data_IF_321422578606
#
_entry.id   IF_321422578606
#
_cell.length_a   1.000
_cell.length_b   1.000
_cell.length_c   1.000
_cell.angle_alpha   90.00
_cell.angle_beta   90.00
_cell.angle_gamma   90.00
#
_symmetry.space_group_name_H-M   'P 1'
#
loop_
_entity.id
_entity.type
_entity.pdbx_description
1 polymer ?
#
# COMPACT_ATOMS: atom_id res chain seq x y z
N UNK A 1 -46.82 48.54 -58.38
CA UNK A 1 -47.23 46.72 -58.31
C UNK A 1 -46.56 46.64 -56.93
N UNK A 2 -47.73 46.32 -56.17
CA UNK A 2 -47.98 46.21 -54.60
C UNK A 2 -47.35 44.59 -54.25
N UNK A 3 -46.19 44.67 -53.19
CA UNK A 3 -45.91 43.09 -52.83
C UNK A 3 -46.39 42.85 -51.12
N UNK A 4 -47.21 42.24 -51.17
CA UNK A 4 -48.02 41.55 -50.10
C UNK A 4 -46.96 40.47 -48.93
N UNK A 5 -46.88 41.84 -48.06
CA UNK A 5 -45.74 40.80 -47.06
C UNK A 5 -46.84 39.86 -45.88
N UNK A 6 -47.01 38.61 -46.32
CA UNK A 6 -47.46 37.32 -45.23
C UNK A 6 -46.43 37.70 -43.88
N UNK A 7 -46.91 37.68 -42.90
CA UNK A 7 -46.45 37.46 -41.70
C UNK A 7 -46.71 36.43 -40.61
N UNK A 8 -46.59 35.20 -40.86
CA UNK A 8 -45.89 34.04 -40.25
C UNK A 8 -46.33 34.15 -39.00
N UNK A 9 -46.95 33.97 -37.81
CA UNK A 9 -46.64 34.23 -36.39
C UNK A 9 -46.41 32.72 -36.00
N UNK A 10 -45.16 32.56 -35.67
CA UNK A 10 -44.75 31.19 -35.13
C UNK A 10 -45.09 31.47 -33.61
N UNK A 11 -46.18 30.80 -33.14
CA UNK A 11 -46.33 30.41 -31.89
C UNK A 11 -45.33 29.81 -30.89
N UNK A 12 -44.17 29.82 -30.14
CA UNK A 12 -43.22 29.60 -29.68
C UNK A 12 -44.31 29.20 -28.02
N UNK A 13 -44.61 27.62 -27.85
CA UNK A 13 -45.04 27.12 -26.96
C UNK A 13 -43.65 27.08 -26.03
N UNK A 14 -44.07 27.87 -24.66
CA UNK A 14 -42.65 26.94 -23.74
C UNK A 14 -42.36 25.69 -23.12
N UNK A 15 -41.41 25.08 -23.88
CA UNK A 15 -41.30 23.98 -23.62
C UNK A 15 -40.67 24.00 -21.63
N UNK A 16 -41.41 23.42 -21.01
CA UNK A 16 -41.60 22.88 -19.53
C UNK A 16 -40.23 22.32 -19.69
N UNK A 17 -39.08 22.70 -18.73
CA UNK A 17 -37.99 21.51 -18.47
C UNK A 17 -38.35 20.48 -17.71
N UNK A 18 -38.24 19.21 -18.79
CA UNK A 18 -38.32 17.91 -18.31
C UNK A 18 -37.77 17.70 -16.42
N UNK A 19 -38.25 17.62 -15.63
CA UNK A 19 -37.43 17.22 -14.29
C UNK A 19 -36.86 16.14 -14.51
N UNK A 20 -35.70 16.60 -14.53
CA UNK A 20 -34.23 15.87 -14.15
C UNK A 20 -34.75 15.05 -12.93
N UNK A 21 -34.73 13.26 -13.51
CA UNK A 21 -34.59 12.19 -12.39
C UNK A 21 -33.20 12.80 -11.46
N UNK A 22 -33.37 12.39 -10.09
CA UNK A 22 -32.50 12.19 -9.16
C UNK A 22 -30.99 11.47 -9.95
N UNK A 23 -30.29 12.05 -9.88
CA UNK A 23 -28.90 11.52 -10.70
C UNK A 23 -28.83 9.96 -10.10
N UNK A 24 -28.84 8.82 -10.31
CA UNK A 24 -28.40 7.38 -9.68
C UNK A 24 -27.12 7.79 -9.01
N UNK A 25 -27.24 7.83 -8.21
CA UNK A 25 -26.07 7.46 -6.97
C UNK A 25 -25.18 6.37 -7.49
N UNK A 26 -23.71 6.50 -8.19
CA UNK A 26 -22.78 5.55 -9.21
C UNK A 26 -22.81 4.62 -7.72
N UNK A 27 -22.77 3.47 -8.60
CA UNK A 27 -22.93 2.15 -7.86
C UNK A 27 -20.66 1.93 -7.28
N UNK A 28 -20.65 1.87 -6.30
CA UNK A 28 -19.01 1.43 -6.87
C UNK A 28 -19.35 0.08 -6.17
N UNK A 29 -18.07 -0.66 -7.15
CA UNK A 29 -17.74 -1.69 -7.35
C UNK A 29 -16.57 -1.99 -6.42
N UNK A 30 -16.06 -3.29 -6.07
CA UNK A 30 -14.68 -3.43 -5.19
C UNK A 30 -13.58 -3.58 -6.36
N UNK A 31 -13.61 -3.99 -7.69
CA UNK A 31 -12.90 -4.54 -8.77
C UNK A 31 -12.18 -2.82 -9.11
N UNK A 32 -13.47 -1.67 -9.23
CA UNK A 32 -13.29 -0.33 -9.91
C UNK A 32 -12.69 0.64 -8.48
N UNK A 33 -13.12 -0.07 -7.16
CA UNK A 33 -12.29 0.69 -6.10
C UNK A 33 -10.91 0.31 -6.13
N UNK A 34 -10.41 -1.01 -6.36
CA UNK A 34 -8.94 -1.42 -6.57
C UNK A 34 -8.05 -0.96 -7.70
N UNK A 35 -8.87 -0.91 -9.03
CA UNK A 35 -8.44 -0.03 -10.09
C UNK A 35 -8.23 1.28 -9.74
N UNK A 36 -8.82 1.92 -8.84
CA UNK A 36 -8.84 3.82 -8.33
C UNK A 36 -7.71 3.77 -7.42
N UNK A 37 -6.95 2.79 -6.63
CA UNK A 37 -6.56 3.01 -5.43
C UNK A 37 -4.51 2.38 -6.46
N UNK A 38 -4.99 1.51 -7.05
CA UNK A 38 -3.98 1.02 -7.87
C UNK A 38 -3.08 2.29 -8.59
N UNK A 39 -3.88 3.60 -9.08
CA UNK A 39 -3.44 4.24 -10.11
C UNK A 39 -3.03 5.92 -8.95
N UNK A 40 -4.02 5.76 -8.04
CA UNK A 40 -3.89 7.08 -7.06
C UNK A 40 -3.83 6.97 -5.67
N UNK A 41 -3.50 5.90 -5.27
CA UNK A 41 -2.84 5.65 -3.67
C UNK A 41 -0.88 5.75 -3.49
N UNK A 42 -1.06 6.94 -2.53
CA UNK A 42 0.11 7.63 -2.53
C UNK A 42 1.47 6.85 -2.00
N UNK A 43 0.47 5.93 -1.21
CA UNK A 43 2.24 5.00 -1.18
C UNK A 43 2.26 3.90 -2.23
N UNK A 44 1.88 3.50 -3.32
CA UNK A 44 2.01 2.96 -3.79
C UNK A 44 3.03 3.90 -5.11
N UNK A 45 2.52 5.33 -5.30
CA UNK A 45 4.08 5.83 -5.91
C UNK A 45 5.00 6.27 -5.33
N UNK A 46 4.69 6.21 -3.85
CA UNK A 46 6.29 6.62 -2.93
C UNK A 46 7.45 5.25 -2.95
N UNK A 47 6.32 4.16 -3.37
CA UNK A 47 6.77 2.79 -3.33
C UNK A 47 7.81 2.71 -4.54
N UNK A 48 6.74 2.87 -5.89
CA UNK A 48 7.88 3.08 -7.52
C UNK A 48 8.73 3.98 -7.36
N UNK A 49 8.54 5.40 -6.59
CA UNK A 49 9.68 5.86 -6.75
C UNK A 49 10.98 5.73 -5.81
N UNK A 50 10.40 5.10 -5.02
CA UNK A 50 12.01 4.28 -4.27
C UNK A 50 12.48 3.12 -4.96
N UNK A 51 11.81 2.37 -5.85
CA UNK A 51 12.20 1.70 -6.89
C UNK A 51 12.87 2.36 -7.87
N UNK A 52 12.21 2.95 -8.57
CA UNK A 52 13.39 3.95 -9.36
C UNK A 52 14.20 4.37 -8.93
N UNK A 53 14.26 4.97 -7.41
CA UNK A 53 15.78 5.29 -6.76
C UNK A 53 16.78 4.11 -7.01
N UNK A 54 16.22 3.40 -6.77
CA UNK A 54 17.06 1.68 -6.25
C UNK A 54 17.54 1.48 -7.70
N UNK A 55 17.02 1.76 -8.52
CA UNK A 55 17.48 1.11 -10.20
C UNK A 55 18.21 2.66 -10.54
N UNK A 56 18.36 3.75 -10.15
CA UNK A 56 19.64 4.83 -10.38
C UNK A 56 20.87 4.20 -9.62
N UNK A 57 20.56 3.87 -8.03
CA UNK A 57 22.10 2.99 -7.99
C UNK A 57 22.60 2.10 -8.57
N UNK A 58 21.53 1.12 -9.19
CA UNK A 58 22.26 0.38 -10.06
C UNK A 58 23.05 1.27 -11.21
N UNK A 59 22.86 2.28 -11.63
CA UNK A 59 23.25 2.78 -12.73
C UNK A 59 24.89 3.62 -12.28
N UNK A 60 24.36 4.06 -10.66
CA UNK A 60 25.62 4.65 -9.49
C UNK A 60 27.03 3.69 -9.20
N UNK A 61 26.39 2.41 -9.16
CA UNK A 61 27.17 1.28 -9.24
C UNK A 61 28.22 0.47 -10.14
N UNK A 62 27.42 0.92 -11.57
CA UNK A 62 27.91 0.88 -12.54
C UNK A 62 28.81 1.71 -13.39
N UNK A 63 28.99 2.93 -12.67
CA UNK A 63 29.59 4.32 -13.26
C UNK A 63 31.14 3.83 -12.96
N UNK A 64 31.65 3.25 -11.81
CA UNK A 64 32.80 3.48 -12.02
C UNK A 64 33.44 2.32 -13.04
N UNK A 65 32.50 1.21 -13.54
CA UNK A 65 33.30 0.38 -14.36
C UNK A 65 33.65 0.84 -15.76
N UNK A 66 32.52 1.91 -16.01
CA UNK A 66 32.92 2.88 -17.45
C UNK A 66 34.10 3.99 -17.13
N UNK A 67 34.78 4.16 -18.71
CA UNK A 67 35.72 5.41 -18.72
C UNK A 67 34.96 6.53 -18.03
N UNK A 68 35.87 7.19 -17.16
CA UNK A 68 35.24 8.85 -16.50
C UNK A 68 36.09 9.92 -17.40
N UNK A 69 35.73 10.56 -17.28
CA UNK A 69 36.11 12.06 -18.17
C UNK A 69 36.11 13.04 -17.11
N UNK A 70 37.17 13.68 -17.16
CA UNK A 70 37.57 14.71 -15.61
C UNK A 70 37.90 16.06 -16.55
N UNK A 71 37.27 17.35 -16.53
CA UNK A 71 38.40 18.55 -16.64
C UNK A 71 38.80 18.99 -15.37
N UNK A 72 39.72 19.63 -15.41
CA UNK A 72 40.56 20.70 -14.10
C UNK A 72 40.76 21.55 -14.69
N UNK A 73 40.40 23.16 -14.07
CA UNK A 73 41.45 23.99 -14.19
C UNK A 73 41.83 24.72 -12.62
N UNK A 74 43.10 25.03 -12.69
CA UNK A 74 43.63 25.70 -11.35
C UNK A 74 44.11 27.13 -11.76
N UNK A 75 44.07 27.71 -10.55
CA UNK A 75 45.15 28.76 -10.14
C UNK A 75 45.91 28.56 -9.46
N UNK A 76 47.18 28.61 -8.82
CA UNK A 76 47.79 28.54 -7.58
C UNK A 76 48.70 29.51 -7.61
N UNK A 77 48.57 30.17 -6.55
CA UNK A 77 49.77 30.89 -6.28
C UNK A 77 50.56 30.72 -5.06
N UNK A 78 52.07 30.72 -5.29
CA UNK A 78 53.10 30.30 -3.98
C UNK A 78 53.64 30.99 -3.65
N UNK A 79 53.85 31.45 -2.22
CA UNK A 79 54.64 32.23 -1.56
C UNK A 79 55.53 31.56 -0.77
N UNK A 80 56.64 31.36 -1.30
CA UNK A 80 57.70 30.11 0.18
C UNK A 80 59.13 30.99 0.01
N UNK A 81 59.99 31.12 0.90
CA UNK A 81 61.26 30.97 1.17
C UNK A 81 61.55 29.38 1.46
N UNK A 82 61.68 28.91 0.54
CA UNK A 82 62.57 28.14 0.48
C UNK A 82 64.29 28.08 0.61
N UNK A 83 64.73 27.74 1.78
CA UNK A 83 66.49 27.50 1.68
C UNK A 83 66.55 26.52 1.57
N UNK A 84 67.29 26.28 0.01
CA UNK A 84 67.70 24.90 -0.11
C UNK A 84 69.37 24.97 0.19
N UNK A 85 69.96 24.53 1.42
CA UNK A 85 71.12 24.82 1.47
C UNK A 85 71.97 23.54 0.75
N UNK A 86 72.10 24.07 -0.64
CA UNK A 86 73.60 23.15 -1.61
C UNK A 86 74.62 23.45 -0.59
N UNK A 87 75.32 22.32 -1.08
CA UNK A 87 77.00 21.87 -0.46
C UNK A 87 77.74 23.08 -0.59
N UNK A 88 77.24 24.13 -1.44
CA UNK A 88 78.24 25.13 -2.16
C UNK A 88 77.59 26.93 -1.17
N UNK A 89 76.30 26.50 -0.31
CA UNK A 89 76.83 27.95 0.25
C UNK A 89 75.31 29.33 -0.48
N UNK A 90 75.07 28.35 -1.99
CA UNK A 90 74.23 29.61 -2.59
C UNK A 90 72.78 29.20 -2.51
N UNK A 91 72.10 30.17 -1.70
CA UNK A 91 70.68 30.02 -1.52
C UNK A 91 70.00 30.26 -2.71
N UNK A 92 69.47 29.83 -3.47
CA UNK A 92 68.16 29.84 -4.47
C UNK A 92 67.31 30.54 -3.91
N UNK A 93 66.55 31.20 -4.14
CA UNK A 93 65.72 32.44 -3.43
C UNK A 93 64.30 31.44 -4.66
N UNK A 94 63.55 30.61 -3.70
CA UNK A 94 62.02 30.38 -4.49
C UNK A 94 61.69 31.64 -5.25
N UNK A 95 61.76 32.05 -6.09
CA UNK A 95 60.53 32.99 -6.30
C UNK A 95 59.08 32.61 -6.40
N UNK A 96 58.31 33.74 -5.32
CA UNK A 96 56.78 33.70 -5.79
C UNK A 96 56.34 33.74 -7.27
N UNK A 97 55.51 32.14 -7.50
CA UNK A 97 54.95 32.12 -8.97
C UNK A 97 53.75 32.27 -8.63
N UNK A 98 52.87 32.66 -10.05
CA UNK A 98 51.88 31.89 -10.29
C UNK A 98 51.93 30.87 -11.09
N UNK A 99 50.70 29.92 -11.11
CA UNK A 99 50.88 28.75 -11.85
C UNK A 99 49.19 28.71 -12.30
N UNK A 100 49.02 28.57 -13.47
CA UNK A 100 47.67 28.07 -13.98
C UNK A 100 47.90 26.78 -14.86
N UNK A 101 46.74 25.87 -14.96
CA UNK A 101 46.83 24.85 -14.89
C UNK A 101 45.41 24.28 -15.38
N UNK A 102 45.03 23.75 -16.81
CA UNK A 102 43.89 23.35 -17.70
C UNK A 102 44.30 21.85 -18.14
N UNK A 103 43.00 21.26 -17.65
CA UNK A 103 43.70 19.58 -18.25
C UNK A 103 42.12 18.73 -18.43
N UNK A 104 41.72 17.99 -18.93
CA UNK A 104 40.98 17.30 -19.51
C UNK A 104 41.98 15.56 -19.21
N UNK A 105 41.62 14.76 -18.50
CA UNK A 105 41.57 13.33 -17.84
C UNK A 105 40.88 12.32 -18.37
N UNK A 106 41.28 11.30 -18.69
CA UNK A 106 40.18 10.39 -18.69
C UNK A 106 40.74 8.92 -18.29
N UNK A 107 40.25 8.24 -17.04
CA UNK A 107 40.52 7.45 -16.68
C UNK A 107 39.59 5.63 -16.57
N UNK A 108 40.08 4.76 -16.42
CA UNK A 108 39.30 3.76 -16.50
C UNK A 108 40.15 2.39 -15.80
N UNK A 109 38.96 1.75 -14.96
CA UNK A 109 38.71 0.82 -14.53
C UNK A 109 39.24 -0.46 -15.34
N UNK A 110 40.37 -1.33 -15.18
CA UNK A 110 40.85 -2.37 -16.12
C UNK A 110 40.42 -3.88 -15.82
N UNK A 111 40.60 -3.78 -14.58
CA UNK A 111 40.44 -4.82 -13.69
C UNK A 111 40.49 -4.56 -12.23
N UNK A 112 39.54 -5.45 -11.07
CA UNK A 112 39.66 -5.02 -9.47
C UNK A 112 39.18 -6.66 -9.04
N UNK A 113 39.76 -7.62 -9.57
CA UNK A 113 39.50 -8.86 -9.33
C UNK A 113 38.17 -9.06 -8.71
N UNK A 114 37.00 -8.40 -8.97
CA UNK A 114 35.55 -8.32 -8.63
C UNK A 114 34.81 -7.64 -7.75
N UNK A 115 35.78 -6.76 -7.48
CA UNK A 115 35.15 -5.59 -6.59
C UNK A 115 34.08 -4.54 -6.59
N UNK A 116 34.33 -4.36 -8.27
CA UNK A 116 33.46 -3.19 -8.68
C UNK A 116 32.41 -3.98 -9.37
N UNK A 117 32.64 -4.92 -10.03
CA UNK A 117 31.67 -6.35 -11.04
C UNK A 117 30.71 -6.14 -9.27
N UNK A 118 31.26 -6.73 -8.97
CA UNK A 118 30.36 -7.18 -7.37
C UNK A 118 29.59 -6.77 -6.52
N UNK A 119 30.00 -5.28 -6.77
CA UNK A 119 29.20 -4.12 -6.07
C UNK A 119 28.17 -3.92 -7.11
N UNK A 120 28.18 -3.55 -8.29
CA UNK A 120 27.51 -3.27 -9.38
C UNK A 120 26.08 -4.83 -9.20
N UNK A 121 26.73 -6.08 -9.03
CA UNK A 121 25.62 -7.19 -9.03
C UNK A 121 25.05 -7.06 -7.70
N UNK A 122 25.52 -6.57 -6.36
CA UNK A 122 24.64 -6.77 -5.55
C UNK A 122 23.88 -5.42 -5.41
N UNK A 123 23.87 -4.60 -6.12
CA UNK A 123 23.04 -3.45 -6.29
C UNK A 123 22.19 -3.88 -7.32
N UNK A 124 22.37 -4.90 -8.19
CA UNK A 124 21.33 -5.07 -9.11
C UNK A 124 20.29 -6.25 -8.09
N UNK A 125 20.75 -7.09 -7.42
CA UNK A 125 19.81 -7.76 -6.42
C UNK A 125 19.00 -7.26 -5.26
N UNK A 126 19.73 -6.09 -4.96
CA UNK A 126 19.03 -5.14 -4.06
C UNK A 126 18.00 -4.67 -4.80
N UNK A 127 18.25 -3.92 -6.23
CA UNK A 127 16.70 -3.39 -6.58
C UNK A 127 15.63 -4.71 -6.95
N UNK A 128 16.28 -5.89 -6.96
CA UNK A 128 15.49 -6.99 -6.97
C UNK A 128 14.78 -7.13 -5.84
N UNK A 129 15.18 -6.97 -5.11
CA UNK A 129 14.68 -7.40 -3.57
C UNK A 129 13.66 -5.78 -3.32
N UNK A 130 13.53 -5.05 -3.79
CA UNK A 130 13.40 -3.60 -4.04
C UNK A 130 12.08 -3.38 -4.69
N UNK A 131 11.98 -4.66 -5.66
CA UNK A 131 10.82 -4.55 -6.59
C UNK A 131 9.93 -5.60 -5.67
N UNK A 132 10.14 -6.39 -5.51
CA UNK A 132 9.29 -7.47 -4.55
C UNK A 132 8.76 -6.82 -3.45
N UNK A 133 9.69 -5.73 -2.07
CA UNK A 133 8.97 -5.06 -1.57
C UNK A 133 8.01 -3.98 -2.25
N UNK A 134 7.91 -3.78 -3.21
CA UNK A 134 6.90 -2.20 -3.79
C UNK A 134 5.68 -3.67 -4.27
N UNK A 135 5.92 -4.82 -4.40
CA UNK A 135 4.76 -5.91 -4.50
C UNK A 135 4.37 -6.14 -3.54
N UNK A 136 4.82 -6.39 -2.28
CA UNK A 136 4.32 -7.05 -0.92
C UNK A 136 3.35 -5.54 -0.68
N UNK A 137 3.96 -4.13 -0.58
CA UNK A 137 3.01 -3.13 -0.48
C UNK A 137 2.00 -2.94 -1.44
N UNK A 138 1.88 -3.26 -2.27
CA UNK A 138 0.47 -2.97 -3.28
C UNK A 138 -0.72 -4.18 -2.98
N UNK A 139 -0.09 -5.62 -2.37
CA UNK A 139 -0.88 -6.44 -1.60
C UNK A 139 -1.36 -5.91 -0.34
N UNK A 140 -0.63 -5.25 0.67
CA UNK A 140 -0.89 -4.56 1.79
C UNK A 140 -2.25 -3.44 1.28
N UNK A 141 -1.96 -2.58 0.27
CA UNK A 141 -3.23 -1.65 0.12
C UNK A 141 -4.18 -2.58 -0.71
N UNK A 142 -3.97 -3.35 -1.17
CA UNK A 142 -5.01 -3.95 -1.94
C UNK A 142 -5.74 -5.02 -0.55
N UNK A 143 -5.39 -5.55 0.31
CA UNK A 143 -6.10 -5.96 1.50
C UNK A 143 -6.65 -4.73 2.04
N UNK A 144 -6.12 -4.11 2.64
CA UNK A 144 -6.77 -2.82 3.22
C UNK A 144 -7.84 -2.42 2.57
N UNK A 145 -7.71 -1.57 1.16
CA UNK A 145 -8.80 -1.18 0.65
C UNK A 145 -9.95 -2.28 0.63
N UNK A 146 -9.60 -3.65 0.39
CA UNK A 146 -11.17 -4.58 0.35
C UNK A 146 -11.47 -4.96 1.83
N UNK A 147 -10.72 -4.50 2.89
CA UNK A 147 -11.00 -4.04 4.52
C UNK A 147 -12.17 -3.41 4.11
N UNK A 148 -11.63 -2.39 4.07
CA UNK A 148 -12.34 -0.80 3.85
C UNK A 148 -13.64 -1.06 3.35
N UNK A 149 -13.81 -1.85 2.17
CA UNK A 149 -14.77 -1.91 1.27
C UNK A 149 -16.18 -2.69 1.77
N UNK A 150 -15.12 -4.29 2.17
CA UNK A 150 -16.42 -5.05 3.13
C UNK A 150 -16.81 -4.10 4.28
N UNK A 151 -16.48 -3.56 5.06
CA UNK A 151 -17.19 -2.79 6.52
C UNK A 151 -17.50 -1.69 5.59
N UNK A 152 -17.79 -1.22 4.86
CA UNK A 152 -18.63 -0.10 4.05
C UNK A 152 -19.85 -0.48 3.63
N UNK A 153 -19.60 -2.11 3.50
CA UNK A 153 -20.67 -2.63 2.47
C UNK A 153 -21.61 -2.87 3.53
N UNK A 154 -20.54 -3.60 4.86
CA UNK A 154 -21.73 -3.84 5.98
C UNK A 154 -22.44 -3.02 6.60
N UNK A 155 -21.99 -1.73 6.79
CA UNK A 155 -22.51 -0.62 7.43
C UNK A 155 -23.52 -0.04 6.43
N UNK A 156 -23.88 -0.32 5.23
CA UNK A 156 -24.80 -0.45 4.41
C UNK A 156 -26.09 -0.87 4.19
N UNK A 157 -25.75 -2.57 4.51
CA UNK A 157 -26.64 -3.66 4.91
C UNK A 157 -27.18 -3.51 6.36
N UNK A 158 -26.38 -2.73 7.21
CA UNK A 158 -26.79 -2.75 8.71
C UNK A 158 -27.82 -1.27 8.81
N UNK A 159 -26.76 -0.27 7.98
CA UNK A 159 -28.37 0.84 7.88
C UNK A 159 -29.22 0.74 7.65
N UNK A 160 -29.43 -0.35 6.44
CA UNK A 160 -30.85 -1.00 5.98
C UNK A 160 -31.91 -1.60 6.68
N UNK A 161 -30.93 -2.41 7.68
CA UNK A 161 -31.84 -3.21 8.75
C UNK A 161 -31.86 -2.15 9.85
N UNK A 162 -31.28 -0.95 9.71
CA UNK A 162 -32.01 0.23 10.68
C UNK A 162 -33.08 0.85 10.32
N UNK A 163 -33.31 0.86 9.04
CA UNK A 163 -34.21 2.01 7.89
C UNK A 163 -35.75 0.73 8.07
N UNK A 164 -35.62 -0.44 7.68
CA UNK A 164 -36.84 -1.36 7.77
C UNK A 164 -37.20 -1.91 9.62
N UNK A 165 -36.53 -1.47 10.38
CA UNK A 165 -36.41 -1.45 11.97
C UNK A 165 -37.70 -0.81 12.38
N UNK A 166 -36.77 1.16 11.83
CA UNK A 166 -38.12 2.47 12.30
C UNK A 166 -39.11 2.12 11.32
N UNK A 167 -39.08 1.45 10.47
CA UNK A 167 -40.32 1.67 9.44
C UNK A 167 -41.50 0.54 9.89
N UNK A 168 -40.94 -0.34 10.23
CA UNK A 168 -41.72 -1.49 10.99
C UNK A 168 -42.60 -0.95 12.67
N UNK A 169 -41.30 -0.45 13.27
CA UNK A 169 -41.78 0.52 14.45
C UNK A 169 -43.12 1.52 14.66
N UNK A 170 -42.63 2.01 13.44
CA UNK A 170 -43.92 3.25 12.95
C UNK A 170 -45.37 2.74 12.71
N UNK A 171 -45.10 1.69 12.21
CA UNK A 171 -46.58 0.54 11.52
C UNK A 171 -46.82 0.69 12.89
N UNK A 172 -46.58 -0.41 14.22
CA UNK A 172 -46.77 -0.80 15.31
C UNK A 172 -47.37 0.69 15.97
N UNK A 173 -46.79 1.12 16.06
CA UNK A 173 -46.91 2.71 16.99
C UNK A 173 -48.87 3.07 16.17
N UNK A 174 -48.77 3.25 15.28
CA UNK A 174 -50.28 3.72 14.54
C UNK A 174 -51.12 2.70 14.64
N UNK A 175 -50.83 0.88 14.93
CA UNK A 175 -51.69 0.33 14.66
C UNK A 175 -52.12 0.42 16.46
N UNK A 176 -50.99 0.05 17.55
CA UNK A 176 -51.20 0.38 18.80
C UNK A 176 -51.87 1.82 19.26
N UNK A 177 -51.55 3.04 18.68
CA UNK A 177 -52.65 4.37 18.95
C UNK A 177 -54.36 3.37 18.22
N UNK A 178 -54.30 3.46 17.26
CA UNK A 178 -55.56 2.88 17.12
C UNK A 178 -56.40 2.00 18.05
N UNK A 179 -55.93 0.90 18.90
CA UNK A 179 -56.40 0.23 19.60
C UNK A 179 -56.59 0.62 21.05
N UNK A 180 -55.63 1.92 21.35
CA UNK A 180 -55.93 2.80 22.66
C UNK A 180 -56.93 3.49 22.30
N UNK A 181 -57.18 4.02 21.33
CA UNK A 181 -58.25 5.29 21.09
C UNK A 181 -59.82 4.47 21.12
N UNK A 182 -59.58 3.37 20.60
CA UNK A 182 -61.04 2.22 20.54
C UNK A 182 -61.18 1.35 22.57
N UNK A 183 -60.70 1.92 22.91
CA UNK A 183 -59.94 1.16 24.32
C UNK A 183 -59.96 -0.34 24.44
N UNK A 184 -59.38 -0.90 23.31
CA UNK A 184 -58.96 -1.79 23.30
C UNK A 184 -57.70 -2.47 23.91
N UNK A 185 -56.52 -1.41 24.63
CA UNK A 185 -55.35 -1.60 24.95
C UNK A 185 -55.19 -0.32 25.68
N UNK A 186 -54.82 -0.79 26.52
CA UNK A 186 -54.14 0.57 27.74
C UNK A 186 -53.18 1.13 27.48
N UNK A 187 -53.31 2.60 28.01
CA UNK A 187 -52.57 3.74 27.32
C UNK A 187 -50.76 3.82 27.60
N UNK A 188 -50.51 2.50 28.31
CA UNK A 188 -49.36 2.41 28.40
C UNK A 188 -48.50 1.94 27.07
N UNK A 189 -49.34 0.87 26.67
CA UNK A 189 -48.61 0.42 25.56
C UNK A 189 -48.48 1.20 24.39
N UNK A 190 -49.37 2.60 24.48
CA UNK A 190 -48.78 3.70 23.54
C UNK A 190 -47.54 4.34 23.82
N UNK A 191 -47.45 4.56 25.60
CA UNK A 191 -46.03 5.40 25.75
C UNK A 191 -44.88 4.30 25.76
N UNK A 192 -45.18 2.88 25.87
CA UNK A 192 -43.82 2.03 25.67
C UNK A 192 -43.71 2.02 24.01
N UNK A 193 -44.59 1.84 22.88
CA UNK A 193 -44.54 1.85 21.14
C UNK A 193 -43.72 3.33 20.91
N UNK A 194 -44.40 4.34 21.29
CA UNK A 194 -43.62 5.78 21.24
C UNK A 194 -42.21 5.59 21.90
N UNK A 195 -41.68 5.06 22.92
CA UNK A 195 -40.12 4.93 23.21
C UNK A 195 -39.43 4.19 22.48
N UNK A 196 -40.14 3.03 22.04
CA UNK A 196 -39.25 1.91 21.14
C UNK A 196 -39.00 3.03 19.92
N UNK A 197 -39.78 3.61 19.29
CA UNK A 197 -40.09 4.43 18.03
C UNK A 197 -38.69 5.38 18.22
N UNK A 198 -39.01 5.95 19.20
CA UNK A 198 -37.70 7.03 19.37
C UNK A 198 -36.31 6.09 19.40
N UNK A 199 -36.48 4.74 20.19
CA UNK A 199 -34.98 4.29 20.19
C UNK A 199 -34.66 4.25 18.74
N UNK A 200 -35.54 3.27 18.18
CA UNK A 200 -35.57 3.16 16.40
C UNK A 200 -34.84 4.43 15.66
N UNK A 201 -35.20 5.43 16.02
CA UNK A 201 -34.66 6.56 15.43
C UNK A 201 -33.40 6.83 15.87
N UNK A 202 -33.08 7.01 17.13
CA UNK A 202 -31.65 6.97 17.39
C UNK A 202 -30.84 5.72 16.81
N UNK A 203 -30.99 4.75 16.20
CA UNK A 203 -30.47 3.74 16.18
C UNK A 203 -29.89 3.80 14.57
N UNK A 204 -31.03 3.98 13.83
CA UNK A 204 -30.65 4.71 12.46
C UNK A 204 -30.12 5.67 12.05
N UNK A 205 -30.20 6.83 13.32
CA UNK A 205 -29.06 7.93 13.20
C UNK A 205 -27.72 7.26 13.00
N UNK A 206 -27.35 6.71 14.36
CA UNK A 206 -26.42 5.78 14.06
C UNK A 206 -25.72 5.16 13.12
N UNK A 207 -26.37 4.81 12.60
CA UNK A 207 -26.02 3.51 11.13
C UNK A 207 -25.88 4.84 10.13
N UNK A 208 -26.55 5.49 10.24
CA UNK A 208 -26.13 6.67 9.17
C UNK A 208 -24.95 7.30 9.06
N UNK A 209 -24.55 8.12 10.45
CA UNK A 209 -23.08 7.70 10.74
C UNK A 209 -21.95 7.24 10.44
N UNK A 210 -21.96 6.02 10.98
CA UNK A 210 -21.00 4.57 10.84
C UNK A 210 -20.99 4.44 9.67
N UNK A 211 -21.84 4.53 8.24
CA UNK A 211 -21.76 4.34 6.93
C UNK A 211 -21.15 5.51 6.32
N UNK A 212 -21.29 6.78 6.91
CA UNK A 212 -20.55 7.70 6.32
C UNK A 212 -19.21 8.02 6.79
N UNK A 213 -19.32 7.28 7.64
CA UNK A 213 -17.62 6.97 8.48
C UNK A 213 -16.95 6.00 7.56
N UNK A 214 -17.64 5.31 7.27
CA UNK A 214 -16.89 3.85 7.00
C UNK A 214 -16.61 4.49 5.30
N UNK A 215 -17.86 4.73 4.88
CA UNK A 215 -17.16 5.58 3.62
C UNK A 215 -15.97 6.63 2.97
N UNK A 216 -15.88 7.27 4.42
CA UNK A 216 -14.82 7.96 3.96
C UNK A 216 -13.47 7.20 4.69
N UNK A 217 -13.48 6.13 5.46
CA UNK A 217 -12.41 5.23 5.32
C UNK A 217 -11.90 4.61 3.88
N UNK A 218 -13.45 4.25 3.37
CA UNK A 218 -13.18 3.48 2.07
C UNK A 218 -12.29 4.53 0.81
N UNK A 219 -12.45 5.79 1.02
CA UNK A 219 -12.01 6.75 0.56
C UNK A 219 -10.84 6.67 0.69
N UNK A 220 -10.66 7.07 1.56
CA UNK A 220 -9.02 6.89 2.15
C UNK A 220 -8.20 6.07 1.98
N UNK A 221 -8.68 4.21 1.83
CA UNK A 221 -8.11 3.44 1.15
C UNK A 221 -7.66 3.45 -0.29
N UNK A 222 -8.77 4.03 -0.97
CA UNK A 222 -8.57 4.28 -2.39
C UNK A 222 -8.02 5.46 -2.38
N UNK A 223 -6.73 6.43 -2.42
CA UNK A 223 -5.86 7.55 -1.96
C UNK A 223 -7.03 8.38 -2.33
N UNK A 224 -8.20 8.32 -2.48
CA UNK A 224 -9.04 9.81 -3.02
C UNK A 224 -9.36 10.88 -1.92
N UNK A 225 -9.07 11.97 -1.98
CA UNK A 225 -8.97 13.00 -1.70
C UNK A 225 -10.59 13.84 -1.54
N UNK A 226 -11.55 13.38 -2.47
CA UNK A 226 -12.33 14.15 -2.38
C UNK A 226 -13.66 13.36 -2.17
N UNK A 227 -14.77 14.09 -1.22
CA UNK A 227 -15.90 13.25 -1.23
C UNK A 227 -16.61 13.14 -2.46
N UNK A 228 -16.36 11.87 -2.79
CA UNK A 228 -17.46 10.88 -3.72
C UNK A 228 -18.80 10.22 -3.20
N UNK A 229 -19.75 10.66 -3.72
CA UNK A 229 -20.80 10.30 -3.25
C UNK A 229 -21.18 8.67 -4.24
N UNK A 230 -21.45 8.01 -3.61
CA UNK A 230 -21.52 6.69 -4.42
C UNK A 230 -22.32 5.86 -3.44
N UNK A 231 -22.37 4.75 -3.91
CA UNK A 231 -23.37 3.84 -3.37
C UNK A 231 -22.71 2.48 -3.20
N UNK A 232 -22.13 1.48 -2.02
CA UNK A 232 -21.65 0.48 -1.76
C UNK A 232 -22.27 -0.86 -1.90
N UNK A 233 -22.03 -1.95 -2.83
CA UNK A 233 -23.00 -3.41 -3.04
C UNK A 233 -22.57 -4.11 -2.43
N UNK A 234 -22.51 -5.17 -1.31
CA UNK A 234 -22.21 -6.55 -1.66
C UNK A 234 -21.52 -7.23 -2.73
N UNK A 235 -20.56 -7.29 -2.76
CA UNK A 235 -19.96 -8.54 -3.81
C UNK A 235 -20.86 -9.98 -3.62
N UNK A 236 -20.50 -10.38 -4.74
CA UNK A 236 -21.45 -11.75 -5.00
C UNK A 236 -20.50 -13.04 -4.07
N UNK A 237 -21.21 -13.07 -3.35
CA UNK A 237 -20.29 -14.17 -2.43
C UNK A 237 -19.43 -15.38 -3.17
N UNK A 238 -17.65 -15.12 -3.35
CA UNK A 238 -17.48 -16.10 -4.06
C UNK A 238 -16.03 -17.03 -3.31
N UNK A 239 -16.51 -18.70 -3.45
CA UNK A 239 -16.37 -19.23 -2.97
C UNK A 239 -14.30 -19.16 -3.30
N UNK A 240 -13.09 -19.52 -2.70
CA UNK A 240 -11.90 -19.53 -2.88
C UNK A 240 -12.06 -20.77 -3.32
N UNK A 241 -11.15 -20.63 -4.45
CA UNK A 241 -10.28 -22.49 -4.83
C UNK A 241 -9.35 -22.84 -3.68
N UNK A 242 -9.77 -23.51 -3.41
CA UNK A 242 -8.95 -24.12 -2.21
C UNK A 242 -8.77 -23.56 -0.77
N UNK A 243 -9.99 -23.26 -0.35
CA UNK A 243 -10.53 -22.29 1.03
C UNK A 243 -10.53 -23.32 2.18
N UNK A 244 -10.61 -24.62 1.59
CA UNK A 244 -10.92 -25.77 2.59
C UNK A 244 -9.53 -26.72 2.14
N UNK A 245 -8.73 -26.36 1.48
CA UNK A 245 -7.42 -27.12 1.27
C UNK A 245 -6.73 -27.79 2.80
N UNK A 246 -6.01 -28.42 3.14
CA UNK A 246 -5.04 -28.63 4.14
C UNK A 246 -3.92 -27.19 4.15
N UNK A 247 -3.26 -27.18 5.35
CA UNK A 247 -2.39 -26.30 5.69
C UNK A 247 -1.08 -26.52 4.70
N UNK A 248 -0.18 -27.67 4.43
CA UNK A 248 1.26 -28.12 3.78
C UNK A 248 0.65 -27.43 2.39
N UNK A 249 -0.27 -27.61 1.29
CA UNK A 249 -0.79 -27.46 0.59
C UNK A 249 -0.74 -25.19 0.28
N UNK A 250 -1.30 -24.75 1.28
CA UNK A 250 -1.61 -23.94 0.99
C UNK A 250 -0.24 -22.98 1.54
N UNK A 251 0.41 -23.80 2.52
CA UNK A 251 2.11 -23.52 2.70
C UNK A 251 2.83 -23.20 1.83
N UNK A 252 2.72 -24.50 0.92
CA UNK A 252 3.65 -24.16 0.02
C UNK A 252 3.54 -23.34 -1.29
N UNK A 253 2.50 -23.03 -2.04
CA UNK A 253 1.95 -21.73 -1.91
C UNK A 253 2.27 -20.26 -1.62
N UNK A 254 2.27 -20.30 -0.29
CA UNK A 254 2.38 -19.35 0.61
C UNK A 254 4.00 -18.70 0.07
N UNK A 255 4.84 -20.11 0.30
CA UNK A 255 6.39 -19.68 0.25
C UNK A 255 7.01 -19.41 -1.06
N UNK A 256 6.29 -19.80 -1.61
CA UNK A 256 6.38 -19.11 -3.59
C UNK A 256 6.14 -18.21 -3.78
N UNK A 257 4.98 -17.66 -3.42
CA UNK A 257 3.92 -16.87 -4.07
C UNK A 257 3.90 -15.30 -3.59
N UNK A 258 4.63 -15.04 -1.87
CA UNK A 258 4.66 -14.54 -1.06
C UNK A 258 5.39 -13.23 -1.46
N UNK A 259 5.54 -12.37 -1.57
CA UNK A 259 6.72 -10.71 -2.17
C UNK A 259 7.68 -10.58 -0.99
N UNK A 260 7.04 -10.76 0.25
CA UNK A 260 8.25 -10.60 1.32
C UNK A 260 9.11 -11.45 1.53
N UNK A 261 8.55 -12.49 1.90
CA UNK A 261 9.34 -14.07 1.22
C UNK A 261 10.68 -14.04 0.12
N UNK A 262 10.13 -13.69 -0.90
CA UNK A 262 11.34 -13.06 -1.92
C UNK A 262 12.14 -11.96 -1.72
N UNK A 263 10.97 -11.01 -1.35
CA UNK A 263 12.08 -9.77 -1.14
C UNK A 263 13.14 -10.26 0.27
N UNK A 264 13.39 -10.53 1.01
CA UNK A 264 14.14 -11.23 1.80
C UNK A 264 15.39 -12.25 1.19
N UNK A 265 15.19 -13.23 0.49
CA UNK A 265 15.34 -14.05 -0.27
C UNK A 265 16.26 -13.35 -1.15
N UNK A 266 15.74 -11.91 -2.07
CA UNK A 266 16.82 -11.21 -2.92
C UNK A 266 17.92 -10.28 -1.93
N UNK A 267 17.50 -10.26 -0.67
CA UNK A 267 18.46 -9.36 0.32
C UNK A 267 19.65 -10.14 0.76
N UNK A 268 19.23 -11.58 0.88
CA UNK A 268 20.48 -12.37 1.09
C UNK A 268 21.32 -12.61 0.02
N UNK A 269 20.92 -12.69 -1.05
CA UNK A 269 21.53 -12.07 -2.75
C UNK A 269 22.62 -11.22 -2.87
N UNK A 270 21.84 -10.30 -2.71
CA UNK A 270 22.41 -8.84 -2.52
C UNK A 270 23.52 -8.79 -1.18
N UNK A 271 23.45 -9.55 -0.10
CA UNK A 271 24.69 -9.74 0.64
C UNK A 271 26.03 -10.41 0.37
N UNK A 272 25.47 -11.42 0.17
CA UNK A 272 26.13 -12.54 -0.78
C UNK A 272 27.24 -12.28 -1.60
N UNK A 273 26.63 -11.38 -2.52
CA UNK A 273 27.21 -11.00 -3.86
C UNK A 273 28.21 -9.47 -3.20
N UNK A 274 27.68 -8.91 -2.19
CA UNK A 274 28.31 -7.26 -1.48
C UNK A 274 29.33 -8.71 -0.64
N UNK A 275 29.52 -9.56 -0.07
CA UNK A 275 30.64 -10.13 0.86
C UNK A 275 31.50 -10.99 -0.56
N UNK A 276 31.01 -11.06 -1.38
CA UNK A 276 32.09 -12.01 -2.60
C UNK A 276 33.01 -10.33 -3.15
N UNK A 277 32.32 -9.10 -3.75
CA UNK A 277 33.37 -7.96 -3.45
C UNK A 277 34.17 -7.37 -2.68
N UNK A 278 33.63 -7.78 -1.63
CA UNK A 278 34.18 -7.08 -0.70
C UNK A 278 35.90 -7.88 -0.13
N UNK A 279 36.06 -9.28 -0.69
CA UNK A 279 36.95 -10.23 -1.03
C UNK A 279 37.65 -9.46 -1.92
N UNK A 280 36.95 -9.15 -2.89
CA UNK A 280 37.65 -8.41 -4.27
C UNK A 280 38.89 -7.70 -3.77
N UNK A 281 38.90 -6.89 -2.64
CA UNK A 281 39.93 -5.69 -1.66
C UNK A 281 41.12 -6.79 -1.66
N UNK A 282 40.95 -7.66 -1.48
CA UNK A 282 42.30 -8.62 -0.81
C UNK A 282 43.25 -8.62 -1.72
N UNK A 283 42.55 -8.29 -3.48
CA UNK A 283 43.47 -8.29 -4.64
C UNK A 283 44.16 -6.62 -4.75
N UNK A 284 44.87 -6.64 -6.00
CA UNK A 284 45.45 -5.65 -6.71
C UNK A 284 44.03 -5.29 -7.38
N UNK A 285 44.48 -4.10 -8.32
CA UNK A 285 43.44 -3.20 -8.94
C UNK A 285 44.08 -2.31 -10.00
N UNK A 286 43.97 -2.67 -11.16
CA UNK A 286 44.84 -2.21 -12.84
C UNK A 286 43.76 -0.92 -13.48
N UNK A 287 44.15 -0.09 -13.02
CA UNK A 287 43.27 1.04 -13.93
C UNK A 287 44.57 2.16 -15.08
N UNK A 288 43.92 2.35 -16.02
CA UNK A 288 44.57 3.06 -17.44
C UNK A 288 44.26 4.16 -17.08
N UNK A 289 45.03 5.63 -17.54
CA UNK A 289 44.58 6.74 -17.40
C UNK A 289 45.37 7.61 -18.78
N UNK A 290 45.09 8.42 -19.12
CA UNK A 290 45.25 9.35 -19.79
C UNK A 290 44.76 10.60 -19.87
N UNK A 291 45.74 11.59 -20.33
CA UNK A 291 45.43 13.24 -19.86
C UNK A 291 46.22 14.11 -20.79
N UNK A 292 45.30 15.02 -21.57
CA UNK A 292 46.27 16.60 -21.54
C UNK A 292 45.80 17.64 -20.82
N UNK A 293 46.98 17.99 -20.68
CA UNK A 293 46.91 19.41 -19.62
C UNK A 293 47.94 20.70 -20.81
N UNK A 294 47.50 21.74 -20.53
CA UNK A 294 48.55 22.61 -20.31
C UNK A 294 48.71 23.60 -19.61
N UNK A 295 50.23 23.85 -19.41
CA UNK A 295 50.45 24.89 -17.72
C UNK A 295 51.75 26.24 -18.02
N UNK A 296 50.90 27.15 -17.48
CA UNK A 296 51.36 27.82 -17.75
C UNK A 296 52.24 29.03 -16.07
N UNK A 297 53.16 29.37 -15.69
CA UNK A 297 53.56 30.22 -15.18
C UNK A 297 53.33 31.94 -15.14
N UNK A 298 53.30 32.01 -16.62
CA UNK A 298 52.77 33.63 -17.03
C UNK A 298 51.19 32.73 -18.07
N UNK A 299 50.34 34.23 -18.43
CA UNK A 299 49.35 34.15 -19.08
C UNK A 299 49.80 33.88 -20.87
N UNK A 300 50.94 34.49 -20.93
CA UNK A 300 51.08 34.49 -22.39
C UNK A 300 52.23 32.92 -22.10
N UNK A 301 52.52 32.03 -21.57
CA UNK A 301 53.58 30.96 -21.89
C UNK A 301 52.43 29.39 -21.36
N UNK A 302 51.71 29.41 -22.24
CA UNK A 302 51.22 27.88 -22.46
C UNK A 302 51.67 27.31 -22.87
N UNK A 303 52.10 25.78 -22.12
CA UNK A 303 52.55 24.74 -22.46
C UNK A 303 51.85 22.96 -22.28
N UNK A 304 51.50 22.77 -23.74
CA UNK A 304 51.06 21.73 -23.63
C UNK A 304 51.61 20.34 -23.87
N UNK A 305 51.22 19.39 -22.93
CA UNK A 305 51.58 18.19 -21.99
C UNK A 305 50.51 17.17 -22.10
N UNK A 306 50.95 15.98 -22.85
CA UNK A 306 50.26 14.79 -22.72
C UNK A 306 50.76 13.59 -21.58
N UNK A 307 50.21 13.04 -21.06
CA UNK A 307 50.44 11.40 -20.34
C UNK A 307 49.21 10.23 -20.33
N UNK A 308 50.17 9.13 -20.66
CA UNK A 308 49.50 7.99 -20.53
C UNK A 308 50.15 7.50 -19.56
N UNK A 309 49.17 6.45 -18.48
CA UNK A 309 49.46 5.57 -17.02
C UNK A 309 49.01 4.49 -16.87
N UNK A 310 49.38 3.50 -16.89
CA UNK A 310 48.71 2.28 -16.00
C UNK A 310 49.02 2.09 -14.55
N UNK A 311 48.45 2.05 -14.33
CA UNK A 311 48.37 1.80 -12.37
C UNK A 311 47.82 0.46 -11.97
N UNK A 312 49.13 -0.29 -11.48
CA UNK A 312 48.39 -1.43 -10.52
C UNK A 312 48.48 -1.27 -9.19
N UNK A 313 47.44 -1.14 -8.56
CA UNK A 313 46.88 -0.88 -6.74
C UNK A 313 47.36 -1.99 -6.25
N UNK A 314 48.09 -2.24 -5.23
CA UNK A 314 47.92 -3.23 -4.08
C UNK A 314 48.37 -3.30 -2.73
N UNK A 315 47.17 -3.02 -1.88
CA UNK A 315 47.21 -3.03 -0.71
C UNK A 315 47.55 -4.34 0.25
N UNK A 316 49.06 -4.26 0.10
CA UNK A 316 49.81 -5.51 0.70
C UNK A 316 49.27 -5.75 2.53
N UNK A 317 49.13 -4.79 2.97
CA UNK A 317 49.04 -4.56 4.76
C UNK A 317 47.80 -3.21 4.71
N UNK A 318 46.63 -3.71 5.22
CA UNK A 318 45.80 -2.05 5.29
C UNK A 318 45.15 -2.62 6.96
N UNK A 319 45.95 -3.23 7.78
CA UNK A 319 45.37 -2.63 9.42
C UNK A 319 44.36 -3.59 9.45
N UNK A 320 44.07 -5.09 8.54
CA UNK A 320 42.82 -5.84 9.07
C UNK A 320 41.49 -5.47 8.64
N UNK A 321 41.13 -4.42 7.91
CA UNK A 321 40.28 -3.64 7.48
C UNK A 321 39.32 -4.62 6.82
N UNK A 322 39.99 -5.22 5.38
CA UNK A 322 39.03 -6.23 4.59
C UNK A 322 38.64 -7.35 5.17
N UNK A 323 39.55 -7.88 6.62
CA UNK A 323 39.37 -8.90 7.34
C UNK A 323 38.06 -8.53 8.08
N UNK A 324 38.22 -7.06 8.73
CA UNK A 324 37.20 -6.77 9.39
C UNK A 324 35.56 -6.68 8.43
N UNK A 325 35.95 -6.17 7.24
CA UNK A 325 34.71 -5.72 6.54
C UNK A 325 34.05 -7.24 6.34
N UNK A 326 34.95 -8.37 6.16
CA UNK A 326 33.94 -9.46 5.18
C UNK A 326 33.89 -10.35 6.78
N UNK A 327 34.12 -10.04 8.11
CA UNK A 327 33.37 -10.78 9.17
C UNK A 327 32.40 -9.57 9.21
N UNK A 328 32.02 -8.79 9.47
CA UNK A 328 31.13 -8.07 9.68
C UNK A 328 29.90 -8.42 7.99
N UNK A 329 30.16 -8.32 7.27
CA UNK A 329 29.30 -8.94 5.89
C UNK A 329 29.00 -10.14 5.85
N UNK A 330 29.75 -11.01 6.82
CA UNK A 330 29.12 -12.55 6.81
C UNK A 330 28.29 -12.68 8.00
N UNK A 331 28.72 -11.82 9.10
CA UNK A 331 27.48 -11.80 10.33
C UNK A 331 26.07 -11.29 9.88
N UNK A 332 26.21 -10.09 8.88
CA UNK A 332 24.93 -9.68 8.38
C UNK A 332 24.05 -10.66 7.63
N UNK A 333 24.62 -11.69 6.92
CA UNK A 333 24.28 -12.25 5.83
C UNK A 333 23.05 -13.37 6.67
N UNK A 334 24.42 -14.05 8.31
CA UNK A 334 23.98 -14.66 9.18
C UNK A 334 22.71 -14.24 9.75
N UNK A 335 22.54 -13.03 9.58
CA UNK A 335 21.20 -12.33 10.31
C UNK A 335 19.86 -12.61 9.59
N UNK A 336 20.14 -12.23 8.54
CA UNK A 336 18.93 -12.01 7.40
C UNK A 336 18.53 -13.43 7.03
N UNK A 337 19.33 -14.30 7.26
CA UNK A 337 19.09 -15.80 7.19
C UNK A 337 18.18 -16.16 8.30
N UNK A 338 18.46 -15.61 9.41
CA UNK A 338 18.01 -15.97 10.79
C UNK A 338 16.81 -15.40 10.28
N UNK A 339 16.51 -13.68 10.18
CA UNK A 339 15.26 -13.63 10.03
C UNK A 339 14.40 -13.76 8.82
N UNK A 340 15.21 -14.75 7.77
CA UNK A 340 14.15 -15.38 6.92
C UNK A 340 13.68 -16.95 7.48
N UNK A 341 14.15 -17.20 8.25
CA UNK A 341 13.54 -18.57 9.08
C UNK A 341 12.64 -18.01 10.00
N UNK A 342 12.91 -16.50 10.48
CA UNK A 342 11.54 -16.36 11.32
C UNK A 342 10.78 -16.04 10.49
N UNK A 343 10.55 -15.60 8.84
CA UNK A 343 9.37 -15.30 8.41
C UNK A 343 8.78 -16.16 7.68
N UNK A 344 9.41 -17.37 7.46
CA UNK A 344 8.80 -18.73 7.46
C UNK A 344 7.70 -19.33 8.31
N UNK A 345 8.08 -19.09 9.53
CA UNK A 345 7.36 -19.57 10.86
C UNK A 345 6.36 -18.50 10.78
N UNK A 346 6.47 -17.06 10.72
CA UNK A 346 5.49 -16.13 10.44
C UNK A 346 4.06 -16.73 9.10
N UNK A 347 4.80 -17.20 8.31
CA UNK A 347 3.70 -17.09 7.16
C UNK A 347 3.30 -18.43 7.27
N UNK A 348 3.67 -19.45 7.90
CA UNK A 348 2.99 -20.98 8.69
C UNK A 348 1.32 -20.50 9.70
N UNK A 349 2.08 -19.31 10.52
CA UNK A 349 0.92 -18.99 11.28
C UNK A 349 -0.33 -18.56 10.77
N UNK A 350 0.70 -17.17 9.93
CA UNK A 350 -0.49 -16.36 8.90
C UNK A 350 -1.77 -17.03 8.48
N UNK A 351 -1.00 -18.13 7.67
CA UNK A 351 -1.51 -18.95 6.92
C UNK A 351 -2.58 -20.13 7.44
N UNK A 352 -2.21 -20.63 8.58
CA UNK A 352 -3.32 -21.53 9.53
C UNK A 352 -4.49 -20.41 9.89
N UNK A 353 -4.03 -19.30 11.21
CA UNK A 353 -5.12 -18.48 11.57
C UNK A 353 -5.98 -18.25 10.41
N UNK A 354 -5.20 -17.79 9.09
CA UNK A 354 -6.38 -17.66 8.00
C UNK A 354 -7.38 -18.20 7.70
N UNK A 355 -6.89 -19.65 7.20
CA UNK A 355 -7.62 -20.94 7.09
C UNK A 355 -8.56 -21.01 8.27
N UNK A 356 -8.40 -20.97 9.66
CA UNK A 356 -8.94 -21.01 10.80
C UNK A 356 -10.52 -20.02 10.46
N UNK A 357 -9.95 -19.18 10.25
CA UNK A 357 -10.57 -17.58 10.16
C UNK A 357 -12.15 -17.94 9.27
N UNK A 358 -11.39 -18.80 8.27
CA UNK A 358 -12.63 -18.76 7.20
C UNK A 358 -13.39 -20.30 7.77
N UNK A 359 -13.04 -21.00 8.16
CA UNK A 359 -14.06 -22.11 8.52
C UNK A 359 -14.60 -21.73 9.63
N UNK A 360 -13.99 -21.07 10.29
CA UNK A 360 -15.03 -20.14 11.59
C UNK A 360 -16.27 -19.60 11.13
N UNK A 361 -16.05 -18.41 9.91
CA UNK A 361 -16.42 -17.79 9.38
C UNK A 361 -17.85 -18.36 9.06
N UNK A 362 -17.38 -19.44 7.90
CA UNK A 362 -19.00 -20.13 7.18
C UNK A 362 -19.47 -21.30 8.36
N UNK A 363 -19.01 -21.61 9.69
CA UNK A 363 -19.68 -22.45 10.69
C UNK A 363 -20.40 -20.93 11.02
N UNK A 364 -20.35 -19.79 11.42
CA UNK A 364 -20.88 -18.91 11.95
C UNK A 364 -22.03 -18.09 11.04
N UNK A 365 -22.04 -17.61 9.66
CA UNK A 365 -23.10 -18.06 8.67
C UNK A 365 -24.47 -18.80 8.62
N UNK A 366 -24.03 -20.29 8.87
CA UNK A 366 -24.97 -21.14 9.30
C UNK A 366 -25.45 -20.93 10.48
N UNK A 367 -25.10 -20.19 11.73
CA UNK A 367 -25.77 -20.44 12.75
C UNK A 367 -26.89 -19.02 12.56
N UNK A 368 -26.34 -18.01 12.16
CA UNK A 368 -26.96 -16.51 12.04
C UNK A 368 -27.90 -16.53 11.29
N UNK A 369 -27.74 -17.39 10.33
CA UNK A 369 -29.49 -17.63 9.35
C UNK A 369 -30.21 -18.28 9.98
N UNK A 370 -29.95 -19.72 10.71
CA UNK A 370 -30.97 -20.24 11.55
C UNK A 370 -31.19 -19.33 12.97
N UNK A 371 -30.79 -18.58 13.23
CA UNK A 371 -31.22 -17.70 14.11
C UNK A 371 -32.14 -16.21 14.04
N UNK A 372 -31.94 -15.78 12.56
CA UNK A 372 -32.29 -14.85 11.74
C UNK A 372 -34.32 -15.42 11.56
N UNK A 373 -33.82 -16.65 10.96
CA UNK A 373 -35.06 -17.05 10.68
C UNK A 373 -35.93 -18.12 11.77
N UNK A 374 -35.64 -18.19 12.70
CA UNK A 374 -36.13 -18.66 14.14
C UNK A 374 -36.66 -17.04 14.74
N UNK A 375 -35.74 -16.03 14.56
CA UNK A 375 -36.37 -14.49 14.95
C UNK A 375 -37.60 -14.02 14.15
N UNK A 376 -37.84 -14.80 13.47
CA UNK A 376 -38.95 -14.10 12.38
C UNK A 376 -39.94 -14.96 12.55
N UNK A 377 -39.71 -16.20 12.77
CA UNK A 377 -40.54 -16.92 13.11
C UNK A 377 -41.41 -16.34 14.28
N UNK A 378 -40.25 -15.94 15.38
CA UNK A 378 -40.81 -15.47 16.85
C UNK A 378 -41.54 -14.20 16.89
N UNK A 379 -41.75 -13.49 15.83
CA UNK A 379 -41.93 -11.98 15.98
C UNK A 379 -43.26 -12.42 15.11
N UNK A 380 -43.70 -13.20 13.94
CA UNK A 380 -44.84 -13.25 13.91
C UNK A 380 -45.37 -13.76 14.55
N UNK A 381 -45.03 -15.24 15.32
CA UNK A 381 -46.00 -15.39 16.42
C UNK A 381 -46.54 -14.57 17.97
N UNK A 382 -45.60 -13.48 18.25
CA UNK A 382 -45.32 -12.26 18.99
C UNK A 382 -46.75 -11.40 18.52
N UNK A 383 -46.90 -10.83 17.28
CA UNK A 383 -47.58 -9.99 16.49
C UNK A 383 -49.37 -10.76 16.72
N UNK A 384 -49.33 -12.09 16.21
CA UNK A 384 -50.47 -12.91 15.95
C UNK A 384 -50.86 -12.73 17.57
N UNK A 385 -50.24 -12.83 18.37
CA UNK A 385 -50.34 -13.04 19.84
C UNK A 385 -51.37 -11.73 20.97
N UNK A 386 -50.34 -11.06 20.20
CA UNK A 386 -50.61 -9.63 20.89
C UNK A 386 -52.38 -9.10 20.09
N UNK A 387 -52.43 -9.18 18.40
CA UNK A 387 -53.48 -8.93 17.85
C UNK A 387 -54.82 -9.82 18.45
N UNK A 388 -54.31 -10.83 18.82
CA UNK A 388 -55.92 -11.81 19.49
C UNK A 388 -55.84 -11.54 20.94
N UNK A 389 -55.30 -10.48 21.45
CA UNK A 389 -55.38 -9.74 22.91
C UNK A 389 -54.71 -10.89 23.80
N UNK A 390 -53.85 -12.06 23.65
CA UNK A 390 -53.39 -12.81 24.42
C UNK A 390 -51.77 -12.71 24.78
N UNK A 391 -51.30 -12.26 23.80
CA UNK A 391 -50.28 -11.68 24.48
C UNK A 391 -49.92 -9.96 24.90
N UNK A 392 -48.90 -9.51 25.71
CA UNK A 392 -48.53 -8.43 26.24
C UNK A 392 -47.99 -7.33 25.04
N UNK A 393 -47.47 -6.22 24.89
CA UNK A 393 -46.88 -5.61 24.73
C UNK A 393 -45.23 -5.63 24.72
N UNK A 394 -44.46 -6.39 25.71
CA UNK A 394 -43.42 -6.66 26.04
C UNK A 394 -42.90 -7.88 25.31
N UNK A 395 -43.29 -8.95 25.32
CA UNK A 395 -43.25 -9.82 24.54
C UNK A 395 -43.08 -9.83 22.82
N UNK A 396 -43.77 -8.42 22.66
CA UNK A 396 -43.97 -8.26 21.08
C UNK A 396 -42.36 -7.31 20.86
N UNK A 397 -42.12 -6.16 21.35
CA UNK A 397 -41.09 -5.41 21.73
C UNK A 397 -39.70 -6.44 21.59
N UNK A 398 -39.86 -7.64 22.71
CA UNK A 398 -38.59 -8.73 22.61
C UNK A 398 -38.12 -9.35 21.83
N UNK A 399 -39.40 -9.56 20.94
CA UNK A 399 -39.32 -9.94 19.73
C UNK A 399 -39.10 -9.79 18.29
N UNK A 400 -39.68 -8.35 18.28
CA UNK A 400 -38.67 -7.23 17.31
C UNK A 400 -37.10 -7.16 17.86
N UNK A 401 -36.65 -6.65 19.12
CA UNK A 401 -35.51 -6.88 19.12
C UNK A 401 -34.63 -8.05 19.10
N UNK A 402 -34.77 -8.65 19.52
CA UNK A 402 -34.43 -9.90 18.65
C UNK A 402 -33.95 -10.41 17.33
N UNK A 403 -34.62 -9.80 16.76
CA UNK A 403 -34.74 -10.36 15.41
C UNK A 403 -34.42 -9.00 14.71
N UNK A 404 -34.46 -8.18 15.13
CA UNK A 404 -33.35 -6.54 14.76
C UNK A 404 -31.95 -7.27 15.12
N UNK A 405 -31.49 -7.80 16.47
CA UNK A 405 -30.06 -8.09 16.56
C UNK A 405 -29.71 -9.44 15.71
N UNK A 406 -30.68 -10.54 15.26
CA UNK A 406 -30.46 -11.19 14.88
C UNK A 406 -29.95 -10.90 12.93
N UNK A 407 -30.37 -10.07 12.42
CA UNK A 407 -30.41 -9.63 11.27
C UNK A 407 -29.32 -9.01 11.29
N UNK A 408 -28.66 -8.42 12.12
CA UNK A 408 -27.55 -7.72 12.44
C UNK A 408 -26.43 -8.37 12.57
N UNK A 409 -26.42 -9.46 13.37
CA UNK A 409 -25.57 -10.99 13.31
C UNK A 409 -25.43 -11.61 11.40
N UNK A 410 -26.48 -11.68 11.17
CA UNK A 410 -26.70 -12.38 10.10
C UNK A 410 -25.37 -11.32 8.82
N UNK A 411 -25.63 -10.09 9.28
CA UNK A 411 -24.98 -9.28 8.01
C UNK A 411 -23.33 -9.18 8.36
N UNK A 412 -23.16 -9.29 9.62
CA UNK A 412 -22.01 -9.43 10.28
C UNK A 412 -21.22 -10.17 10.09
N UNK A 413 -21.75 -11.99 9.81
CA UNK A 413 -21.32 -13.55 9.60
C UNK A 413 -20.98 -12.99 8.35
N UNK A 414 -22.43 -12.75 7.51
CA UNK A 414 -21.09 -12.29 5.64
C UNK A 414 -20.50 -11.93 5.72
N UNK A 415 -20.20 -10.33 6.47
CA UNK A 415 -18.57 -9.68 5.87
C UNK A 415 -17.43 -10.33 6.48
N UNK A 416 -17.24 -11.03 7.37
CA UNK A 416 -16.83 -11.52 8.40
C UNK A 416 -16.09 -12.72 7.48
N UNK A 417 -16.99 -13.40 6.45
CA UNK A 417 -16.72 -14.40 6.26
C UNK A 417 -15.23 -13.63 4.62
N UNK A 418 -16.31 -12.74 4.27
CA UNK A 418 -15.54 -11.80 2.68
C UNK A 418 -14.28 -11.48 3.57
N UNK A 419 -14.00 -11.03 4.85
CA UNK A 419 -12.93 -10.40 4.86
C UNK A 419 -12.46 -11.63 5.62
N UNK A 420 -12.53 -12.62 5.57
CA UNK A 420 -11.49 -14.16 6.38
C UNK A 420 -10.81 -14.23 5.02
N UNK A 421 -11.28 -14.70 3.91
CA UNK A 421 -11.78 -14.86 2.79
C UNK A 421 -10.33 -13.51 2.13
N UNK A 422 -10.53 -12.80 2.15
CA UNK A 422 -9.43 -11.50 1.45
C UNK A 422 -8.03 -11.85 2.50
N UNK A 423 -8.15 -12.16 4.03
CA UNK A 423 -6.87 -12.85 4.79
C UNK A 423 -6.04 -13.89 4.32
N UNK A 424 -6.48 -14.85 3.68
CA UNK A 424 -6.25 -15.91 3.66
C UNK A 424 -5.97 -15.98 2.19
N UNK A 425 -6.21 -15.16 1.32
CA UNK A 425 -5.59 -14.51 -0.33
C UNK A 425 -4.60 -13.80 0.09
N UNK A 426 -4.69 -12.71 1.21
CA UNK A 426 -3.18 -12.08 1.31
C UNK A 426 -1.99 -13.53 1.77
N UNK A 427 -2.82 -13.95 2.69
CA UNK A 427 -1.59 -14.66 3.67
C UNK A 427 -1.12 -15.57 2.60
N UNK A 428 -1.65 -16.12 1.54
CA UNK A 428 -0.73 -16.74 0.58
C UNK A 428 -0.17 -16.60 -0.92
N UNK A 429 -0.61 -15.20 -0.80
CA UNK A 429 0.02 -14.15 -1.82
C UNK A 429 -0.53 -13.98 -3.26
N UNK A 430 -1.82 -14.37 -2.81
CA UNK A 430 -2.76 -14.04 -4.20
C UNK A 430 -3.67 -12.99 -4.56
N UNK A 431 -3.54 -12.47 -4.13
CA UNK A 431 -3.78 -10.87 -3.64
C UNK A 431 -3.57 -9.36 -5.02
#
# INVERSE_FOLDING_TARGET
>A
MKRVLMLLALVLAPSLPARAAPPETPVLTLDEALRIARTNHPQLQAARAQTEASAARVGMARAPLLPQLSGNASYTRSSGKASSATSTGLSVPLSSGNSYSLGVNASQLLYDFGLGTGKYKAAQATLGAQEQTERNLAVHVAFNLRSAYYTAAAARALLKVAEETLHNRELHLRQIQAFVEVGKRPEIDLVQSRTDRANAQVQLIQAQVAYDTDRALLNQAMGVERDIRYDVVAPPAQALQGEDGDTVSLLEVALSARPDVMALARQIDAQELSTRSIRGGYAPSLSASAGVSENANQLDSWQLGWNARLLLSWQLFGGGITDGQVRESRASTAALRAQYELLRQQVRVDVEQARLAVRAAKAAIAAAHEAAQNARVRLTLAEGRYQAGVGNVIELSDSQVALTSALAQEVQAIFTLDLARARLLRAIGQL
#
